data_IF_714492597258
#
_entry.id   IF_714492597258
#
_cell.length_a   1.000
_cell.length_b   1.000
_cell.length_c   1.000
_cell.angle_alpha   90.00
_cell.angle_beta   90.00
_cell.angle_gamma   90.00
#
_symmetry.space_group_name_H-M   'P 1'
#
loop_
_entity.id
_entity.type
_entity.pdbx_description
1 polymer ?
#
# COMPACT_ATOMS: atom_id res chain seq x y z
N UNK A 1 -1.81 19.24 -15.10
CA UNK A 1 -2.55 18.50 -14.46
C UNK A 1 -2.65 18.38 -13.50
N UNK A 2 -3.49 19.09 -12.30
CA UNK A 2 -3.25 19.15 -11.13
C UNK A 2 -3.93 17.56 -10.58
N UNK A 3 -2.61 16.93 -10.12
CA UNK A 3 -2.77 15.67 -9.39
C UNK A 3 -3.60 15.32 -8.20
N UNK A 4 -4.83 15.24 -8.34
CA UNK A 4 -6.03 14.83 -7.06
C UNK A 4 -5.51 14.73 -5.26
N UNK A 5 -4.22 13.79 -5.14
CA UNK A 5 -3.51 12.68 -4.76
C UNK A 5 -2.12 13.74 -4.07
N UNK A 6 -1.64 14.77 -4.57
CA UNK A 6 -0.62 15.31 -4.70
C UNK A 6 -0.13 15.76 -3.07
N UNK A 7 0.67 15.33 -2.33
CA UNK A 7 0.55 15.82 -1.07
C UNK A 7 -0.54 15.28 -0.18
N UNK A 8 -1.34 14.28 -0.61
CA UNK A 8 -2.46 13.88 0.23
C UNK A 8 -1.37 12.52 1.35
N UNK A 9 -1.92 12.43 2.52
CA UNK A 9 -1.75 10.80 3.59
C UNK A 9 -3.03 10.31 3.15
N UNK A 10 -1.94 8.79 3.14
CA UNK A 10 -2.97 7.87 2.94
C UNK A 10 -2.62 6.89 3.63
N UNK A 11 -3.60 6.14 4.55
CA UNK A 11 -3.35 4.82 5.33
C UNK A 11 -3.99 3.58 4.45
N UNK A 12 -2.98 2.63 4.15
CA UNK A 12 -3.64 0.88 3.39
C UNK A 12 -3.67 0.30 4.01
N UNK A 13 -4.76 0.16 4.64
CA UNK A 13 -4.90 -1.27 5.43
C UNK A 13 -5.77 -2.56 4.19
N UNK A 14 -4.37 -3.99 4.73
CA UNK A 14 -4.79 -4.86 3.68
C UNK A 14 -5.03 -6.35 4.42
N UNK A 15 -6.17 -6.72 4.34
CA UNK A 15 -6.71 -7.96 4.84
C UNK A 15 -6.43 -9.66 4.44
N UNK A 16 -6.66 -10.32 5.12
CA UNK A 16 -6.89 -11.60 4.61
C UNK A 16 -7.43 -12.17 3.49
N UNK A 17 -7.06 -11.73 2.19
CA UNK A 17 -8.16 -12.36 0.89
C UNK A 17 -7.36 -12.60 -0.25
N UNK A 18 -7.79 -13.45 -0.83
CA UNK A 18 -7.32 -14.04 -1.93
C UNK A 18 -6.99 -12.29 -3.33
N UNK A 19 -8.17 -11.53 -3.20
CA UNK A 19 -8.21 -9.99 -3.36
C UNK A 19 -6.55 -9.36 -3.11
N UNK A 20 -5.96 -9.65 -2.02
CA UNK A 20 -4.69 -9.31 -1.33
C UNK A 20 -3.66 -8.91 -2.01
N UNK A 21 -3.17 -9.42 -3.00
CA UNK A 21 -2.05 -9.08 -3.88
C UNK A 21 -2.53 -7.82 -4.79
N UNK A 22 -3.24 -7.63 -5.33
CA UNK A 22 -4.05 -6.59 -6.29
C UNK A 22 -3.74 -4.99 -5.30
N UNK A 23 -3.69 -5.28 -4.09
CA UNK A 23 -3.12 -3.73 -3.21
C UNK A 23 -2.01 -3.58 -3.46
N UNK A 24 -1.22 -4.10 -3.94
CA UNK A 24 0.54 -3.75 -4.01
C UNK A 24 -0.08 -2.74 -5.54
N UNK A 25 -0.74 -3.19 -6.69
CA UNK A 25 -0.93 -2.52 -7.59
C UNK A 25 -1.76 -0.90 -7.40
N UNK A 26 -2.28 -1.02 -6.51
CA UNK A 26 -3.33 0.19 -6.08
C UNK A 26 -2.09 1.01 -4.89
N UNK A 27 -0.91 0.45 -4.35
CA UNK A 27 -0.54 0.79 -3.30
C UNK A 27 0.48 2.35 -4.74
N UNK A 28 0.95 1.12 -5.61
CA UNK A 28 1.94 1.72 -6.84
C UNK A 28 1.23 2.85 -7.27
N UNK A 29 -0.07 3.03 -7.60
CA UNK A 29 -0.43 3.93 -8.08
C UNK A 29 -0.68 4.85 -7.11
N UNK A 30 -1.12 4.86 -5.89
CA UNK A 30 -1.01 5.82 -4.96
C UNK A 30 -0.14 6.59 -4.81
N UNK A 31 1.09 5.90 -5.51
CA UNK A 31 2.30 6.91 -4.82
C UNK A 31 2.49 7.83 -6.46
N UNK A 32 2.95 6.83 -7.23
CA UNK A 32 2.76 7.50 -8.46
C UNK A 32 1.99 8.61 -8.41
N UNK A 33 0.42 8.21 -7.75
CA UNK A 33 -0.02 9.94 -7.18
C UNK A 33 -0.16 11.11 -6.75
N UNK A 34 1.39 11.14 -6.63
CA UNK A 34 2.09 12.28 -5.13
C UNK A 34 1.71 12.04 -3.70
N UNK A 35 1.03 10.86 -3.84
CA UNK A 35 0.53 10.57 -2.10
C UNK A 35 1.62 10.05 -1.42
N UNK A 36 1.60 10.13 0.04
CA UNK A 36 2.25 9.17 0.95
C UNK A 36 1.72 8.45 1.08
N UNK A 37 1.95 7.08 1.19
CA UNK A 37 1.21 5.82 1.57
C UNK A 37 1.72 5.41 2.66
N UNK A 38 1.42 5.40 3.46
CA UNK A 38 1.27 3.94 5.15
C UNK A 38 0.32 2.90 4.73
N UNK A 39 1.19 1.20 4.83
CA UNK A 39 0.60 0.17 4.79
C UNK A 39 0.48 -0.31 6.21
N UNK A 40 -0.63 -0.75 6.20
CA UNK A 40 -0.87 -1.73 7.03
C UNK A 40 -1.32 -2.69 7.28
N UNK A 41 -0.47 -4.25 7.22
CA UNK A 41 -1.05 -5.35 6.67
C UNK A 41 -1.49 -6.65 7.86
N UNK A 42 -2.28 -7.53 7.78
CA UNK A 42 -3.47 -8.52 8.94
C UNK A 42 -2.07 -9.60 9.09
N UNK A 43 -2.05 -10.44 9.61
CA UNK A 43 -1.29 -11.46 9.71
C UNK A 43 -2.21 -12.69 8.46
N UNK A 44 -3.16 -12.23 8.09
CA UNK A 44 -4.17 -12.88 7.39
C UNK A 44 -3.63 -12.67 6.37
N UNK A 45 -3.04 -11.09 5.97
CA UNK A 45 -2.79 -10.81 4.44
C UNK A 45 -1.13 -11.25 4.31
N UNK A 46 -0.53 -11.23 5.26
CA UNK A 46 0.94 -11.61 5.28
C UNK A 46 1.02 -12.81 4.96
N UNK A 47 0.53 -13.91 4.78
CA UNK A 47 0.38 -15.22 4.56
C UNK A 47 -0.16 -15.28 2.72
N UNK A 48 -0.31 -13.98 1.98
CA UNK A 48 -0.35 -13.84 1.03
C UNK A 48 0.50 -13.01 -0.03
N UNK A 49 0.63 -12.06 0.63
CA UNK A 49 1.92 -10.73 0.30
C UNK A 49 2.34 -10.69 1.56
N UNK A 50 4.02 -9.93 1.09
CA UNK A 50 4.73 -9.79 2.21
C UNK A 50 4.78 -8.70 2.33
N UNK A 51 5.30 -8.10 3.48
CA UNK A 51 5.28 -6.41 3.80
C UNK A 51 6.98 -5.89 3.31
N UNK A 52 7.44 -6.86 2.30
CA UNK A 52 8.58 -6.34 1.50
C UNK A 52 8.19 -5.87 0.09
N UNK A 53 6.89 -6.03 0.04
CA UNK A 53 6.15 -5.79 -1.22
C UNK A 53 5.81 -4.21 -1.26
N UNK A 54 5.62 -3.87 -0.56
CA UNK A 54 4.95 -2.35 -0.03
C UNK A 54 6.00 -1.71 0.46
N UNK A 55 6.65 -1.97 0.96
CA UNK A 55 8.14 -1.27 1.62
C UNK A 55 8.58 -0.76 0.36
N UNK A 56 9.20 -1.69 -0.78
CA UNK A 56 9.51 -1.18 -2.04
C UNK A 56 8.61 -0.38 -2.67
N UNK A 57 7.41 -0.31 -2.47
CA UNK A 57 6.94 0.27 -3.46
C UNK A 57 6.11 1.89 -2.57
N UNK A 58 6.13 1.79 -1.46
CA UNK A 58 5.68 2.96 -0.91
C UNK A 58 6.91 3.99 -0.42
N UNK A 59 8.18 3.31 -0.43
CA UNK A 59 9.63 3.55 0.43
C UNK A 59 9.48 3.87 2.15
N UNK A 60 8.67 3.17 2.64
CA UNK A 60 8.09 3.05 3.96
C UNK A 60 7.96 2.08 4.53
N UNK A 61 7.98 2.13 6.02
CA UNK A 61 7.93 1.39 6.67
C UNK A 61 6.52 0.26 6.70
N UNK A 62 6.08 -1.03 6.66
CA UNK A 62 4.90 -1.89 6.71
C UNK A 62 4.77 -2.02 8.16
N UNK A 63 3.50 -1.55 8.48
CA UNK A 63 2.72 -2.43 10.00
C UNK A 63 2.42 -3.42 9.64
N UNK A 64 2.53 -4.83 10.96
CA UNK A 64 1.77 -5.66 10.82
C UNK A 64 0.50 -5.93 12.00
#
# INVERSE_FOLDING_TARGET
MDNPLSGANIVLGVTGSIACYKSADLASKLVQQGATVDVILTDGASNFITPLTFRSLTHRPVVL
#
